data_IF_981116037909
#
_entry.id   IF_981116037909
#
_cell.length_a   1.000
_cell.length_b   1.000
_cell.length_c   1.000
_cell.angle_alpha   90.00
_cell.angle_beta   90.00
_cell.angle_gamma   90.00
#
_symmetry.space_group_name_H-M   'P 1'
#
loop_
_entity.id
_entity.type
_entity.pdbx_description
1 polymer ?
#
# COMPACT_ATOMS: atom_id res chain seq x y z
N UNK A 1 -23.78 -17.53 11.70
CA UNK A 1 -22.46 -17.84 12.85
C UNK A 1 -21.40 -16.47 12.78
N UNK A 2 -21.70 -15.29 13.77
CA UNK A 2 -21.13 -14.27 13.49
C UNK A 2 -20.01 -15.02 14.52
N UNK A 3 -18.78 -14.20 13.33
CA UNK A 3 -17.35 -14.80 14.01
C UNK A 3 -16.77 -14.38 15.47
N UNK A 4 -17.78 -13.86 16.05
CA UNK A 4 -17.51 -13.63 17.07
C UNK A 4 -17.34 -14.51 18.36
N UNK A 5 -18.17 -15.76 18.05
CA UNK A 5 -18.02 -16.69 18.68
C UNK A 5 -16.88 -17.59 19.28
N UNK A 6 -15.92 -17.56 18.36
CA UNK A 6 -14.32 -18.25 18.19
C UNK A 6 -13.51 -17.84 19.59
N UNK A 7 -13.27 -19.07 20.10
CA UNK A 7 -12.50 -19.16 21.70
C UNK A 7 -11.64 -17.76 21.87
N UNK A 8 -10.82 -17.91 20.94
CA UNK A 8 -9.56 -16.78 20.70
C UNK A 8 -10.37 -15.61 20.53
N UNK A 9 -11.27 -15.53 20.73
CA UNK A 9 -11.49 -13.66 20.32
C UNK A 9 -12.86 -13.66 21.79
N UNK A 10 -13.37 -14.29 22.26
CA UNK A 10 -13.81 -14.14 23.67
C UNK A 10 -12.97 -13.57 24.48
N UNK A 11 -11.78 -14.08 25.00
CA UNK A 11 -10.83 -12.83 25.83
C UNK A 11 -10.66 -11.33 25.50
N UNK A 12 -11.02 -10.37 26.61
CA UNK A 12 -11.07 -9.45 26.89
C UNK A 12 -9.58 -8.63 26.01
N UNK A 13 -8.84 -9.46 25.47
CA UNK A 13 -7.57 -8.63 24.26
C UNK A 13 -7.54 -9.49 23.53
N UNK A 14 -8.35 -10.47 23.00
CA UNK A 14 -7.93 -11.36 21.75
C UNK A 14 -7.67 -10.78 20.70
N UNK A 15 -8.60 -10.06 20.61
CA UNK A 15 -8.96 -9.58 19.22
C UNK A 15 -7.89 -8.42 18.93
N UNK A 16 -7.29 -7.87 19.83
CA UNK A 16 -6.39 -6.79 19.82
C UNK A 16 -4.96 -7.51 19.43
N UNK A 17 -4.71 -8.24 19.93
CA UNK A 17 -3.76 -9.36 20.24
C UNK A 17 -3.58 -10.36 18.76
N UNK A 18 -4.53 -10.66 18.35
CA UNK A 18 -4.65 -10.96 16.79
C UNK A 18 -4.21 -10.43 16.14
N UNK A 19 -5.10 -8.53 16.17
CA UNK A 19 -4.14 -7.80 14.62
C UNK A 19 -3.09 -7.05 14.97
N UNK A 20 -2.55 -7.36 16.08
CA UNK A 20 -0.98 -7.35 16.58
C UNK A 20 -0.06 -8.28 15.91
N UNK A 21 -0.26 -9.35 15.65
CA UNK A 21 -0.13 -10.08 14.73
C UNK A 21 0.23 -9.71 13.46
N UNK A 22 -0.87 -9.54 12.51
CA UNK A 22 -1.05 -9.06 11.39
C UNK A 22 0.13 -8.19 11.09
N UNK A 23 1.31 -8.78 10.10
CA UNK A 23 2.41 -7.95 9.81
C UNK A 23 2.38 -7.60 8.44
N UNK A 24 1.86 -8.47 7.56
CA UNK A 24 2.36 -8.56 6.13
C UNK A 24 0.39 -8.72 5.40
N UNK A 25 0.00 -8.12 4.74
CA UNK A 25 -0.97 -7.89 4.41
C UNK A 25 -0.93 -8.05 2.58
N UNK A 26 -1.69 -8.91 2.10
CA UNK A 26 -1.76 -8.73 0.06
C UNK A 26 -3.57 -8.17 0.26
N UNK A 27 -3.20 -7.12 -0.49
CA UNK A 27 -4.70 -6.66 -1.27
C UNK A 27 -4.62 -7.34 -3.10
N UNK A 28 -5.40 -8.07 -3.03
CA UNK A 28 -5.68 -8.70 -4.50
C UNK A 28 -7.38 -8.69 -4.81
N UNK A 29 -7.53 -9.35 -5.81
CA UNK A 29 -9.06 -9.80 -5.64
C UNK A 29 -9.38 -10.82 -5.37
N UNK A 30 -10.44 -11.48 -5.34
CA UNK A 30 -10.81 -12.56 -5.26
C UNK A 30 -10.93 -13.18 -6.00
N UNK A 31 -10.85 -14.83 -6.26
CA UNK A 31 -10.23 -15.63 -7.67
C UNK A 31 -11.68 -15.81 -7.81
N UNK A 32 -11.43 -15.39 -9.19
CA UNK A 32 -12.80 -15.73 -10.12
C UNK A 32 -13.36 -14.32 -10.80
N UNK A 33 -13.19 -13.66 -9.74
CA UNK A 33 -13.50 -11.79 -10.15
C UNK A 33 -12.63 -11.53 -11.66
N UNK A 34 -12.58 -11.85 -12.50
CA UNK A 34 -12.53 -11.41 -13.66
C UNK A 34 -13.56 -9.99 -13.64
N UNK A 35 -12.82 -8.75 -13.22
CA UNK A 35 -13.34 -7.45 -13.19
C UNK A 35 -13.44 -6.95 -14.59
N UNK A 36 -14.64 -7.52 -14.91
CA UNK A 36 -15.23 -7.40 -16.17
C UNK A 36 -15.51 -5.82 -15.89
N UNK A 37 -15.19 -4.90 -17.25
CA UNK A 37 -15.35 -3.07 -16.90
C UNK A 37 -14.06 -2.92 -15.95
N UNK A 38 -13.17 -1.63 -16.33
CA UNK A 38 -12.56 -0.92 -15.79
C UNK A 38 -13.88 -0.42 -14.36
N UNK A 39 -13.65 -0.22 -13.41
CA UNK A 39 -14.19 0.18 -12.24
C UNK A 39 -13.54 1.21 -11.66
N UNK A 40 -13.22 2.64 -13.20
CA UNK A 40 -12.86 3.89 -13.08
C UNK A 40 -13.28 4.44 -12.12
N UNK A 41 -12.29 5.17 -10.99
CA UNK A 41 -13.02 5.67 -10.20
C UNK A 41 -13.21 5.37 -8.75
N UNK A 42 -13.40 3.84 -8.18
CA UNK A 42 -12.77 3.12 -7.14
C UNK A 42 -11.70 3.14 -6.42
N UNK A 43 -11.71 3.90 -5.23
CA UNK A 43 -10.62 3.95 -4.25
C UNK A 43 -10.86 2.85 -2.69
N UNK A 44 -9.77 2.33 -2.66
CA UNK A 44 -9.62 1.17 -1.60
C UNK A 44 -8.96 1.83 -0.50
N UNK A 45 -9.71 2.34 0.41
CA UNK A 45 -9.10 2.93 1.79
C UNK A 45 -9.23 2.35 3.04
N UNK A 46 -7.77 1.92 3.31
CA UNK A 46 -7.23 0.97 4.70
C UNK A 46 -8.12 1.27 5.91
N UNK A 47 -8.90 0.87 6.76
CA UNK A 47 -9.03 1.33 7.83
C UNK A 47 -8.25 2.15 8.64
N UNK A 48 -8.58 3.02 9.21
CA UNK A 48 -7.40 3.73 10.23
C UNK A 48 -7.55 2.58 11.48
N UNK A 49 -8.85 2.40 12.21
CA UNK A 49 -8.09 1.12 12.92
C UNK A 49 -7.34 0.05 12.90
N UNK A 50 -7.84 -0.70 11.61
CA UNK A 50 -6.95 -2.06 11.01
C UNK A 50 -5.57 -1.49 11.18
N UNK A 51 -5.17 -0.16 10.44
CA UNK A 51 -3.53 0.17 10.32
C UNK A 51 -3.30 0.13 11.45
N UNK A 52 -3.58 0.93 12.43
CA UNK A 52 -2.90 1.47 13.40
C UNK A 52 -3.08 0.47 14.84
N UNK A 53 -4.11 -0.87 14.57
CA UNK A 53 -4.06 -2.15 15.61
C UNK A 53 -2.67 -3.17 14.97
N UNK A 54 -3.01 -3.32 13.66
CA UNK A 54 -1.63 -4.37 12.78
C UNK A 54 -0.29 -3.47 13.07
N UNK A 55 -0.47 -2.43 12.99
CA UNK A 55 0.92 -1.96 12.40
C UNK A 55 2.06 -3.10 11.36
N UNK A 56 1.57 -2.32 10.30
CA UNK A 56 1.45 -3.42 8.97
C UNK A 56 3.07 -3.01 8.89
N UNK A 57 3.73 -4.13 8.45
CA UNK A 57 5.08 -3.84 8.18
C UNK A 57 5.36 -4.23 6.64
N UNK A 58 4.58 -4.99 6.17
CA UNK A 58 5.12 -5.22 4.97
C UNK A 58 2.90 -5.15 4.02
N UNK A 59 3.36 -4.69 3.12
CA UNK A 59 1.63 -4.29 2.28
C UNK A 59 2.51 -4.54 0.57
N UNK A 60 1.55 -5.64 0.19
CA UNK A 60 1.61 -6.11 -1.15
C UNK A 60 0.22 -6.02 -1.80
N UNK A 61 0.06 -5.14 -2.68
CA UNK A 61 -0.94 -4.97 -3.68
C UNK A 61 -0.90 -5.42 -4.96
N UNK A 62 -1.39 -6.19 -5.41
CA UNK A 62 -1.60 -7.13 -6.37
C UNK A 62 -3.02 -7.21 -7.70
N UNK A 63 -2.75 -7.32 -8.50
CA UNK A 63 -4.25 -7.63 -9.60
C UNK A 63 -4.74 -6.36 -9.80
N UNK A 64 -4.86 -5.08 -9.16
CA UNK A 64 -5.58 -4.28 -8.56
C UNK A 64 -6.15 -3.45 -9.95
N UNK A 65 -7.28 -3.09 -10.68
CA UNK A 65 -7.96 -1.96 -10.99
C UNK A 65 -8.21 -0.71 -10.33
N UNK A 66 -8.05 -1.02 -9.45
CA UNK A 66 -8.47 0.21 -8.96
C UNK A 66 -7.29 1.13 -7.84
N UNK A 67 -7.31 2.24 -6.94
CA UNK A 67 -6.55 2.87 -6.91
C UNK A 67 -6.79 2.22 -4.79
N UNK A 68 -5.19 2.49 -4.62
CA UNK A 68 -5.52 2.22 -3.13
C UNK A 68 -4.60 3.42 -2.36
N UNK A 69 -5.42 3.82 -1.51
CA UNK A 69 -5.22 5.28 -1.24
C UNK A 69 -4.15 4.59 0.22
N UNK A 70 -2.90 5.02 -0.08
CA UNK A 70 -1.54 5.03 0.97
C UNK A 70 -1.69 5.87 1.71
N UNK A 71 -2.07 7.12 1.76
CA UNK A 71 -2.33 8.01 3.08
C UNK A 71 -2.89 7.78 4.43
N UNK A 72 -3.50 6.89 4.22
CA UNK A 72 -3.98 6.79 5.50
C UNK A 72 -3.21 6.54 6.64
N UNK A 73 -3.47 7.26 8.03
CA UNK A 73 -2.83 7.66 9.12
C UNK A 73 -2.01 6.31 10.01
N UNK A 74 -0.89 6.28 9.89
CA UNK A 74 0.11 5.38 10.72
C UNK A 74 0.54 4.00 9.88
N UNK A 75 -0.02 4.23 8.23
CA UNK A 75 0.78 3.15 6.91
C UNK A 75 2.10 3.71 7.49
N UNK A 76 2.27 4.85 6.38
CA UNK A 76 3.89 5.14 6.35
C UNK A 76 4.69 4.78 7.49
N UNK A 77 4.09 5.32 8.42
CA UNK A 77 5.03 5.20 10.00
C UNK A 77 5.89 3.79 10.21
N UNK A 78 4.76 2.90 9.79
CA UNK A 78 5.49 1.19 9.88
C UNK A 78 5.87 0.48 8.84
N UNK A 79 5.42 0.87 7.95
CA UNK A 79 5.58 0.25 6.56
C UNK A 79 7.41 0.18 6.04
N UNK A 80 8.25 -1.14 6.15
CA UNK A 80 9.34 -1.26 6.15
C UNK A 80 9.24 -1.90 4.77
N UNK A 81 8.47 -2.57 3.85
CA UNK A 81 8.15 -2.84 2.13
C UNK A 81 6.88 -2.40 1.84
N UNK A 82 6.80 -1.84 0.80
CA UNK A 82 5.36 -1.99 -0.22
C UNK A 82 5.94 -2.13 -1.57
N UNK A 83 5.22 -3.25 -1.49
CA UNK A 83 4.80 -3.77 -3.30
C UNK A 83 3.61 -3.88 -4.20
N UNK A 84 3.66 -3.22 -5.10
CA UNK A 84 2.25 -2.73 -5.87
C UNK A 84 2.92 -3.51 -7.57
N UNK A 85 2.38 -4.52 -7.87
CA UNK A 85 2.33 -5.08 -8.90
C UNK A 85 0.95 -5.49 -10.35
N UNK A 86 1.59 -5.39 -11.05
CA UNK A 86 0.27 -5.30 -12.35
C UNK A 86 -1.13 -4.49 -11.92
N UNK A 87 -0.87 -3.23 -10.99
CA UNK A 87 -1.94 -2.94 -10.79
C UNK A 87 -1.56 -1.03 -11.40
N UNK A 88 -2.76 0.09 -11.59
CA UNK A 88 -2.74 0.55 -12.13
C UNK A 88 -2.62 2.20 -10.92
N UNK A 89 -1.43 2.61 -11.44
CA UNK A 89 -0.78 4.07 -9.95
C UNK A 89 -1.09 4.98 -11.31
N UNK A 90 -1.91 6.25 -11.04
CA UNK A 90 -2.22 7.31 -11.35
C UNK A 90 -1.03 8.02 -12.06
N UNK A 91 -0.21 8.34 -10.86
CA UNK A 91 0.75 9.15 -10.39
C UNK A 91 1.25 9.16 -9.46
N UNK A 92 2.68 8.67 -9.18
CA UNK A 92 3.53 7.95 -8.26
C UNK A 92 3.41 9.23 -6.78
N UNK A 93 3.12 10.74 -7.14
CA UNK A 93 3.68 11.10 -5.91
C UNK A 93 1.99 11.11 -5.49
N UNK A 94 0.68 10.95 -6.03
CA UNK A 94 -0.56 10.99 -5.22
C UNK A 94 -0.43 9.90 -5.00
N UNK A 95 0.23 8.35 -5.45
CA UNK A 95 0.25 7.42 -4.91
C UNK A 95 1.08 7.34 -3.32
N UNK A 96 1.94 8.05 -3.67
CA UNK A 96 2.88 7.81 -2.59
C UNK A 96 2.75 8.79 -1.17
N UNK A 97 1.69 9.90 -1.68
CA UNK A 97 1.47 10.46 -0.84
C UNK A 97 2.32 12.01 -0.38
N UNK A 98 2.93 12.28 -1.36
CA UNK A 98 4.29 12.93 -1.77
C UNK A 98 3.68 14.80 -1.59
N UNK A 99 2.39 15.00 -2.23
CA UNK A 99 1.97 15.93 -2.54
C UNK A 99 1.29 16.66 -1.22
N UNK A 100 1.12 15.43 -0.32
CA UNK A 100 0.17 15.86 1.35
C UNK A 100 1.38 15.62 1.86
N UNK A 101 2.92 15.42 1.90
CA UNK A 101 4.14 15.49 3.08
C UNK A 101 3.82 13.97 3.65
N UNK A 102 3.72 13.43 3.00
CA UNK A 102 3.85 12.00 3.73
C UNK A 102 5.09 11.23 3.92
N UNK A 103 5.79 11.11 4.75
CA UNK A 103 6.69 10.72 4.90
C UNK A 103 6.97 9.38 5.04
N UNK A 104 7.53 8.35 5.05
CA UNK A 104 8.10 7.16 4.80
C UNK A 104 9.21 6.79 5.86
N UNK A 105 8.93 6.50 7.22
CA UNK A 105 9.47 6.84 8.43
C UNK A 105 10.74 5.70 8.03
N UNK A 106 10.32 4.54 8.04
CA UNK A 106 10.42 3.15 8.05
C UNK A 106 11.09 2.25 6.83
N UNK A 107 10.24 2.89 5.38
CA UNK A 107 10.66 2.29 4.14
C UNK A 107 11.89 2.03 3.32
N UNK A 108 12.01 0.66 3.19
CA UNK A 108 13.63 0.86 3.09
C UNK A 108 13.62 -0.38 1.63
N UNK A 109 11.71 -0.80 1.05
CA UNK A 109 12.14 -1.32 -0.36
C UNK A 109 10.96 -0.95 -0.49
N UNK A 110 10.66 -0.66 -1.91
CA UNK A 110 9.51 0.41 -2.68
C UNK A 110 9.53 -0.44 -4.19
N UNK A 111 8.68 -1.12 -4.81
CA UNK A 111 8.07 -1.85 -5.82
C UNK A 111 7.31 -1.23 -6.48
N UNK A 112 7.17 -0.84 -7.40
CA UNK A 112 5.74 -0.30 -8.19
C UNK A 112 6.37 -1.40 -9.65
N UNK A 113 5.68 -2.23 -9.77
CA UNK A 113 6.30 -3.35 -11.46
C UNK A 113 5.02 -3.32 -11.81
N UNK A 114 5.27 -3.22 -13.00
CA UNK A 114 4.03 -3.04 -14.23
C UNK A 114 2.91 -2.38 -13.62
N UNK A 115 3.07 -0.80 -12.90
CA UNK A 115 2.30 -0.08 -12.41
C UNK A 115 1.25 0.88 -13.61
N UNK A 116 2.28 0.87 -14.90
CA UNK A 116 1.74 1.71 -15.88
C UNK A 116 1.81 3.32 -15.61
N UNK A 117 3.07 3.49 -14.63
CA UNK A 117 3.86 4.75 -14.25
C UNK A 117 5.01 5.05 -15.92
N UNK A 118 4.10 6.38 -15.88
CA UNK A 118 4.86 6.84 -17.59
C UNK A 118 5.41 8.24 -17.28
N UNK A 119 5.39 8.98 -15.91
CA UNK A 119 6.04 10.11 -15.34
C UNK A 119 6.73 10.02 -14.08
N UNK A 120 7.85 10.36 -13.83
CA UNK A 120 8.71 10.67 -12.61
C UNK A 120 8.72 11.62 -11.90
N UNK A 121 7.98 12.38 -11.57
CA UNK A 121 8.15 13.85 -11.34
C UNK A 121 9.45 13.95 -10.27
N UNK A 122 10.18 15.26 -10.28
CA UNK A 122 11.17 15.89 -9.42
C UNK A 122 10.95 15.73 -8.10
N UNK A 123 12.48 15.06 -7.40
CA UNK A 123 12.48 15.29 -6.15
C UNK A 123 11.06 14.12 -5.31
N UNK A 124 10.68 13.08 -6.22
CA UNK A 124 9.60 12.28 -5.50
C UNK A 124 10.02 11.39 -4.97
N UNK A 125 11.69 10.79 -5.03
CA UNK A 125 12.53 9.76 -4.02
C UNK A 125 13.41 10.62 -3.07
N UNK A 126 12.70 11.78 -3.22
CA UNK A 126 13.60 12.43 -1.88
C UNK A 126 14.06 11.90 -0.78
N UNK A 127 15.28 12.09 0.17
CA UNK A 127 15.64 11.28 0.98
C UNK A 127 14.73 12.15 2.24
N UNK A 128 14.20 13.03 2.52
CA UNK A 128 13.36 13.83 3.72
C UNK A 128 12.06 12.94 3.30
N UNK A 129 11.33 12.45 2.46
CA UNK A 129 10.41 11.96 1.92
C UNK A 129 10.71 9.99 2.51
N UNK A 130 11.57 9.82 2.26
CA UNK A 130 12.02 8.06 2.33
C UNK A 130 13.71 8.27 2.82
N UNK A 131 13.68 8.36 3.97
CA UNK A 131 14.60 8.39 4.61
C UNK A 131 15.44 7.02 5.13
N UNK A 132 15.01 6.40 4.62
CA UNK A 132 15.36 4.81 4.82
C UNK A 132 15.39 3.94 3.70
N UNK A 133 15.13 4.19 2.32
CA UNK A 133 14.70 3.97 1.33
C UNK A 133 16.38 3.19 0.61
N UNK A 134 16.37 2.19 0.49
CA UNK A 134 17.68 1.09 -0.11
C UNK A 134 16.97 0.63 -1.22
N UNK A 135 15.91 -0.22 -1.13
CA UNK A 135 15.48 -0.89 -2.84
C UNK A 135 14.58 0.05 -3.61
N UNK A 136 14.65 0.53 -4.90
CA UNK A 136 13.41 0.99 -5.69
C UNK A 136 13.70 -0.07 -6.85
N UNK A 137 12.59 -0.19 -6.97
CA UNK A 137 12.27 -0.96 -8.76
C UNK A 137 11.02 -0.79 -8.94
N UNK A 138 11.01 -0.37 -10.30
CA UNK A 138 10.23 0.67 -11.21
C UNK A 138 10.32 -0.05 -12.53
N UNK A 139 10.38 -1.34 -12.55
CA UNK A 139 10.73 -2.20 -13.48
C UNK A 139 9.19 -2.49 -14.29
N UNK A 140 9.54 -3.14 -15.54
CA UNK A 140 8.25 -2.97 -16.86
C UNK A 140 6.87 -1.82 -16.47
N UNK A 141 7.11 -0.65 -16.21
CA UNK A 141 6.81 0.58 -16.61
C UNK A 141 6.81 1.19 -17.99
N UNK A 142 5.97 2.11 -17.77
CA UNK A 142 6.04 2.65 -19.34
C UNK A 142 6.57 4.54 -18.93
N UNK A 143 7.52 4.35 -18.08
CA UNK A 143 8.57 5.92 -18.20
C UNK A 143 9.34 6.32 -19.33
N UNK A 144 8.38 7.22 -19.86
CA UNK A 144 8.96 8.02 -21.03
C UNK A 144 9.62 9.28 -20.63
N UNK A 145 9.22 9.83 -19.59
CA UNK A 145 9.29 11.10 -18.53
C UNK A 145 10.72 11.10 -17.28
N UNK A 146 11.46 11.63 -17.05
CA UNK A 146 12.16 11.76 -15.95
C UNK A 146 11.92 13.55 -15.68
N UNK A 147 11.23 13.91 -14.60
CA UNK A 147 11.70 15.52 -14.73
C UNK A 147 13.13 15.63 -13.23
N UNK A 148 13.47 16.46 -13.87
CA UNK A 148 14.82 16.55 -13.09
C UNK A 148 14.66 17.87 -12.32
#
# INVERSE_FOLDING_TARGET
>A
MNGLAHPSFGKRNGMSEFFRKIKHVTIQPESGEILGGIQEGKIIKLPIGFVSACSITRLNIQDLKVFVNMTTKGLAENLIELTVENSRIQTLEIFLGSTQGLIWKKLKTLKCIKCKVNVIGAGIFEKKLFAKLQFLDLSYNEIKVIEN
#
